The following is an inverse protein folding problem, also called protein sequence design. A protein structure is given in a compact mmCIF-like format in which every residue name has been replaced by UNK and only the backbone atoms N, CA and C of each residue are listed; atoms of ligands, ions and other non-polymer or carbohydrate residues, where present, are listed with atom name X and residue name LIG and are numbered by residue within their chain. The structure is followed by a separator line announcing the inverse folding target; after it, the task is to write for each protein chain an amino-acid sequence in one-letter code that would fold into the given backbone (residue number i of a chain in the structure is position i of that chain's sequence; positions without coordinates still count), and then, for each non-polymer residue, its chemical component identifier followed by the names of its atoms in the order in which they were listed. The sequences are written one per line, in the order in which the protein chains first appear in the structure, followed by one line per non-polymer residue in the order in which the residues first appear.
data_IF_306240028977
#
_entry.id   IF_306240028977
#
_cell.length_a   1.000
_cell.length_b   1.000
_cell.length_c   1.000
_cell.angle_alpha   90.00
_cell.angle_beta   90.00
_cell.angle_gamma   90.00
#
_symmetry.space_group_name_H-M   'P 1'
#
loop_
_entity.id
_entity.type
_entity.pdbx_description
1 polymer ?
#
# COMPACT_ATOMS: atom_id res chain seq x y z
N UNK A 1 -17.90 -39.80 23.87
CA UNK A 1 -17.72 -39.49 22.35
C UNK A 1 -17.10 -38.36 22.39
N UNK A 2 -15.57 -38.17 22.24
CA UNK A 2 -15.22 -36.82 21.65
C UNK A 2 -15.50 -36.56 20.36
N UNK A 3 -16.34 -35.17 20.47
CA UNK A 3 -16.26 -34.56 18.90
C UNK A 3 -15.17 -34.31 18.23
N UNK A 4 -14.50 -35.25 17.29
CA UNK A 4 -13.18 -34.84 16.74
C UNK A 4 -13.82 -33.96 15.49
N UNK A 5 -13.57 -32.81 16.09
CA UNK A 5 -13.68 -31.06 15.54
C UNK A 5 -13.02 -31.63 14.39
N UNK A 6 -12.88 -31.36 13.19
CA UNK A 6 -12.62 -31.87 11.76
C UNK A 6 -11.51 -30.56 11.86
N UNK A 7 -10.01 -30.78 11.04
CA UNK A 7 -9.25 -29.84 11.30
C UNK A 7 -9.37 -29.11 10.10
N UNK A 8 -9.96 -27.78 10.42
CA UNK A 8 -9.87 -26.76 8.96
C UNK A 8 -8.68 -26.88 8.53
N UNK A 9 -8.93 -27.21 6.95
CA UNK A 9 -7.60 -27.37 6.51
C UNK A 9 -7.44 -25.89 5.51
N UNK A 10 -6.46 -25.00 5.63
CA UNK A 10 -6.41 -23.99 5.02
C UNK A 10 -6.88 -24.17 3.45
N UNK A 11 -7.19 -23.29 2.75
CA UNK A 11 -7.11 -23.23 1.11
C UNK A 11 -6.05 -22.99 0.72
N UNK A 12 -5.10 -23.28 -0.77
CA UNK A 12 -4.74 -22.72 -1.85
C UNK A 12 -4.13 -20.96 -1.35
N UNK A 13 -5.48 -20.19 -1.65
CA UNK A 13 -5.12 -19.28 -1.68
C UNK A 13 -5.13 -18.72 -0.41
N UNK A 14 -5.86 -18.90 1.26
CA UNK A 14 -4.92 -19.11 2.12
C UNK A 14 -3.95 -18.79 2.30
N UNK A 15 -2.84 -19.55 1.90
CA UNK A 15 -1.46 -20.45 1.95
C UNK A 15 -0.63 -19.41 1.36
N UNK A 16 -1.31 -18.99 -0.30
CA UNK A 16 -0.32 -18.36 -0.80
C UNK A 16 -0.43 -16.30 -0.20
N UNK A 17 -1.99 -16.26 0.33
CA UNK A 17 -1.45 -14.61 0.71
C UNK A 17 -1.12 -14.86 1.94
N UNK A 18 -0.72 -15.92 3.10
CA UNK A 18 -0.04 -15.59 3.92
C UNK A 18 1.63 -16.16 3.84
N UNK A 19 1.26 -16.89 2.90
CA UNK A 19 3.27 -16.14 2.46
C UNK A 19 3.85 -14.79 1.84
N UNK A 20 2.55 -14.65 0.73
CA UNK A 20 3.03 -12.79 0.81
C UNK A 20 2.95 -11.74 1.42
N UNK A 21 2.25 -12.17 2.68
CA UNK A 21 2.39 -11.61 3.99
C UNK A 21 3.82 -11.68 4.92
N UNK A 22 3.93 -12.72 4.54
CA UNK A 22 5.11 -13.01 5.48
C UNK A 22 6.49 -12.79 4.69
N UNK A 23 6.59 -12.75 3.34
CA UNK A 23 7.62 -11.80 2.75
C UNK A 23 7.98 -10.97 2.79
N UNK A 24 6.69 -10.42 2.61
CA UNK A 24 6.63 -8.52 3.04
C UNK A 24 7.03 -7.92 4.49
N UNK A 25 6.67 -9.03 5.79
CA UNK A 25 7.13 -8.92 6.64
C UNK A 25 8.47 -8.98 6.76
N UNK A 26 9.10 -9.64 6.57
CA UNK A 26 10.46 -10.00 6.30
C UNK A 26 11.32 -8.90 5.56
N UNK A 27 10.71 -8.54 4.84
CA UNK A 27 11.37 -7.30 3.75
C UNK A 27 11.48 -5.99 5.00
N UNK A 28 10.06 -6.03 5.41
CA UNK A 28 10.28 -4.76 6.54
C UNK A 28 10.73 -4.45 7.65
N UNK A 29 11.21 -5.87 8.14
CA UNK A 29 11.92 -6.01 9.77
C UNK A 29 12.97 -6.76 9.56
N UNK A 30 13.63 -7.30 8.23
CA UNK A 30 14.71 -7.38 7.97
C UNK A 30 15.77 -6.11 7.71
N UNK A 31 16.73 -5.67 8.36
CA UNK A 31 17.11 -4.48 8.11
C UNK A 31 18.95 -4.64 9.42
N UNK A 32 19.68 -3.88 8.76
CA UNK A 32 20.73 -3.77 9.59
C UNK A 32 20.59 -2.87 10.94
N UNK A 33 21.29 -3.02 12.57
CA UNK A 33 20.74 -2.06 13.22
C UNK A 33 21.30 -0.73 12.79
N UNK A 34 22.22 -0.62 11.85
CA UNK A 34 22.50 1.05 11.20
C UNK A 34 20.81 1.28 10.39
N UNK A 35 20.49 1.03 9.97
CA UNK A 35 19.51 1.11 9.21
C UNK A 35 18.06 1.63 9.98
N UNK A 36 17.91 0.89 11.17
CA UNK A 36 16.94 0.62 11.83
C UNK A 36 16.77 2.43 12.62
N UNK A 37 18.59 2.56 12.89
CA UNK A 37 18.83 4.38 13.59
C UNK A 37 18.19 4.78 12.88
N UNK A 38 18.80 5.24 11.88
CA UNK A 38 18.67 5.53 10.97
C UNK A 38 16.85 6.04 10.49
N UNK A 39 15.88 4.83 10.80
CA UNK A 39 14.52 4.44 10.17
C UNK A 39 13.87 5.32 11.50
N UNK A 40 14.43 4.91 13.15
CA UNK A 40 13.95 6.03 14.49
C UNK A 40 14.68 7.54 14.28
N UNK A 41 15.70 7.93 13.82
CA UNK A 41 15.97 9.52 14.16
C UNK A 41 15.00 10.13 12.74
N UNK A 42 14.26 9.27 11.70
CA UNK A 42 13.87 9.73 10.90
C UNK A 42 12.31 9.55 10.97
N UNK A 43 11.82 8.74 11.55
CA UNK A 43 10.55 8.41 11.65
C UNK A 43 9.41 9.54 11.87
N UNK A 44 8.53 9.59 11.19
CA UNK A 44 7.26 10.98 11.39
C UNK A 44 6.25 10.04 12.46
N UNK A 45 5.60 10.25 13.16
CA UNK A 45 4.34 9.62 13.97
C UNK A 45 3.46 9.23 12.77
N UNK A 46 3.07 8.23 12.66
CA UNK A 46 2.08 7.81 11.82
C UNK A 46 2.60 7.29 10.55
N UNK A 47 3.65 7.27 10.23
CA UNK A 47 4.65 7.57 8.70
C UNK A 47 4.37 5.70 8.40
N UNK A 48 5.02 5.22 7.47
CA UNK A 48 5.18 4.31 7.14
C UNK A 48 6.20 3.88 7.87
N UNK A 49 7.37 4.71 8.45
CA UNK A 49 8.31 4.56 8.38
C UNK A 49 8.28 3.93 10.16
N UNK A 50 7.09 4.57 10.54
CA UNK A 50 7.13 4.77 11.90
C UNK A 50 6.10 3.20 12.15
N UNK A 51 5.26 2.41 11.46
CA UNK A 51 4.66 1.07 11.34
C UNK A 51 6.12 0.17 10.66
N UNK A 52 6.87 0.28 10.24
CA UNK A 52 8.00 -0.57 10.16
C UNK A 52 8.71 -0.81 11.47
N UNK A 53 9.30 0.42 12.25
CA UNK A 53 9.57 0.33 13.43
C UNK A 53 9.02 -1.03 14.93
N UNK A 54 7.78 -0.04 14.40
CA UNK A 54 6.34 -1.27 15.15
C UNK A 54 6.74 -2.55 14.73
N UNK A 55 6.88 -2.78 13.40
CA UNK A 55 7.12 -4.37 13.42
C UNK A 55 8.74 -4.64 13.52
N UNK A 56 9.63 -4.04 13.60
CA UNK A 56 10.54 -4.63 13.95
C UNK A 56 11.00 -5.00 15.49
N UNK A 57 10.35 -3.75 16.12
CA UNK A 57 10.41 -3.74 17.29
C UNK A 57 9.72 -5.08 17.83
N UNK A 58 8.66 -5.82 17.11
CA UNK A 58 7.61 -6.70 17.49
C UNK A 58 8.64 -7.96 17.37
N UNK A 59 9.62 -8.25 15.68
CA UNK A 59 10.30 -9.21 15.86
C UNK A 59 11.22 -9.22 16.53
N UNK A 60 11.82 -8.24 17.30
CA UNK A 60 12.56 -8.57 18.62
C UNK A 60 12.48 -8.96 19.31
N UNK A 61 10.74 -8.93 19.67
CA UNK A 61 10.42 -9.26 20.96
C UNK A 61 9.76 -10.73 21.10
N UNK A 62 9.15 -11.06 19.74
CA UNK A 62 8.39 -12.41 19.53
C UNK A 62 8.91 -13.76 19.09
N UNK A 63 10.05 -12.82 17.82
CA UNK A 63 10.79 -13.64 17.06
C UNK A 63 10.23 -14.52 16.24
N UNK A 64 10.72 -14.47 14.52
CA UNK A 64 10.14 -14.78 13.38
C UNK A 64 9.24 -15.92 13.30
N UNK A 65 9.25 -17.06 13.96
CA UNK A 65 8.26 -17.74 14.33
C UNK A 65 7.05 -17.29 14.68
N UNK A 66 7.10 -16.54 15.45
CA UNK A 66 5.42 -15.86 15.92
C UNK A 66 4.87 -15.29 14.71
N UNK A 67 5.74 -14.27 14.40
CA UNK A 67 5.38 -13.62 12.97
C UNK A 67 4.92 -13.85 11.81
N UNK A 68 5.93 -15.84 11.84
CA UNK A 68 4.68 -16.24 10.39
C UNK A 68 3.66 -16.96 10.91
N UNK A 69 3.22 -16.76 12.51
CA UNK A 69 1.61 -17.52 12.56
C UNK A 69 1.07 -16.43 12.06
N UNK A 70 1.42 -15.03 12.69
CA UNK A 70 0.53 -13.45 12.61
C UNK A 70 0.69 -13.79 11.10
N UNK A 71 1.05 -14.01 9.75
CA UNK A 71 0.86 -14.03 8.34
C UNK A 71 -0.21 -14.73 7.87
N UNK A 72 -0.66 -15.57 8.73
CA UNK A 72 -2.13 -16.35 8.38
C UNK A 72 -3.02 -15.64 9.07
N UNK A 73 -3.37 -14.97 9.80
CA UNK A 73 -4.23 -13.78 10.43
C UNK A 73 -4.51 -12.69 9.36
N UNK A 74 -3.00 -12.01 9.42
CA UNK A 74 -3.06 -11.21 8.49
C UNK A 74 -3.41 -11.44 6.65
N UNK A 75 -3.00 -12.58 6.22
CA UNK A 75 -3.37 -12.93 5.18
C UNK A 75 -4.89 -13.24 4.75
N UNK A 76 -5.67 -13.75 6.01
CA UNK A 76 -6.77 -13.93 5.46
C UNK A 76 -7.15 -12.20 5.43
N UNK A 77 -6.94 -11.33 6.61
CA UNK A 77 -7.58 -10.22 6.60
C UNK A 77 -7.63 -9.31 5.47
N UNK A 78 -6.27 -9.78 4.67
CA UNK A 78 -5.73 -9.12 3.36
C UNK A 78 -6.82 -9.83 2.26
N UNK A 79 -7.19 -11.15 2.13
CA UNK A 79 -8.01 -11.82 1.40
C UNK A 79 -9.79 -10.97 1.65
N UNK A 80 -9.95 -10.64 2.72
CA UNK A 80 -11.47 -9.88 2.78
C UNK A 80 -11.63 -8.26 2.67
N UNK A 81 -10.08 -7.88 2.40
CA UNK A 81 -10.09 -6.31 1.96
C UNK A 81 -10.39 -6.79 0.24
N UNK A 82 -9.23 -7.75 -0.23
CA UNK A 82 -9.29 -7.96 -1.66
C UNK A 82 -10.79 -8.02 -2.09
N UNK A 83 -11.50 -9.30 -1.44
CA UNK A 83 -12.84 -9.55 -2.19
C UNK A 83 -13.90 -8.03 -1.91
N UNK A 84 -13.78 -7.52 -0.53
CA UNK A 84 -14.83 -5.98 -0.84
C UNK A 84 -14.28 -5.47 -2.22
N UNK A 85 -12.94 -4.70 -2.07
CA UNK A 85 -12.54 -4.44 -3.38
C UNK A 85 -13.17 -4.95 -4.91
N UNK A 86 -12.84 -5.97 -5.39
CA UNK A 86 -12.80 -6.58 -6.29
C UNK A 86 -14.34 -7.08 -6.75
N UNK A 87 -15.15 -7.43 -5.46
CA UNK A 87 -16.79 -7.30 -5.32
C UNK A 87 -17.69 -6.35 -5.94
N UNK A 88 -17.03 -5.56 -6.89
CA UNK A 88 -17.84 -4.62 -7.94
C UNK A 88 -17.19 -4.49 -9.11
N UNK A 89 -15.98 -4.49 -8.89
CA UNK A 89 -14.81 -3.89 -10.17
C UNK A 89 -13.54 -5.48 -10.11
N UNK A 90 -13.68 -6.45 -10.55
CA UNK A 90 -12.92 -7.67 -10.60
C UNK A 90 -11.84 -7.27 -11.09
N UNK A 91 -11.32 -6.53 -11.80
CA UNK A 91 -10.19 -5.90 -12.39
C UNK A 91 -9.73 -4.94 -11.67
N UNK A 92 -9.96 -4.16 -10.73
CA UNK A 92 -9.61 -3.27 -9.22
C UNK A 92 -7.90 -3.37 -9.31
N UNK A 93 -7.61 -4.73 -9.26
CA UNK A 93 -5.89 -4.75 -9.05
C UNK A 93 -5.26 -5.49 -10.34
N UNK A 94 -5.87 -5.18 -11.26
CA UNK A 94 -5.77 -6.23 -12.79
C UNK A 94 -4.15 -5.44 -13.36
N UNK A 95 -4.12 -4.05 -12.90
CA UNK A 95 -2.41 -3.76 -13.02
C UNK A 95 -1.13 -3.82 -12.18
N UNK A 96 -1.56 -4.47 -10.76
CA UNK A 96 -0.88 -4.48 -9.76
C UNK A 96 -0.57 -5.64 -9.40
N UNK A 97 0.91 -5.38 -8.98
CA UNK A 97 1.22 -7.51 -8.63
C UNK A 97 0.98 -7.80 -6.78
N UNK A 98 0.32 -8.81 -7.15
CA UNK A 98 -0.45 -9.14 -5.36
C UNK A 98 0.51 -8.73 -4.29
N UNK A 99 1.94 -9.65 -5.05
CA UNK A 99 2.45 -10.15 -3.39
C UNK A 99 3.37 -8.85 -3.45
N UNK A 100 3.51 -8.21 -4.27
CA UNK A 100 4.58 -6.92 -4.51
C UNK A 100 3.98 -5.25 -4.14
N UNK A 101 2.95 -5.05 -4.51
CA UNK A 101 2.10 -3.57 -4.36
C UNK A 101 0.74 -4.01 -3.48
N UNK A 102 0.04 -4.84 -4.04
CA UNK A 102 -1.23 -4.91 -3.16
C UNK A 102 -1.02 -5.64 -1.63
N UNK A 103 -0.14 -6.28 -1.38
CA UNK A 103 -0.46 -6.46 -0.12
C UNK A 103 0.38 -5.75 0.90
N UNK A 104 1.66 -5.33 0.23
CA UNK A 104 1.89 -4.14 1.03
C UNK A 104 1.66 -2.74 1.49
N UNK A 105 0.32 -2.43 0.71
CA UNK A 105 -0.74 -1.43 0.32
C UNK A 105 -1.67 -1.79 1.68
N UNK A 106 -1.89 -2.92 1.69
CA UNK A 106 -2.91 -3.12 2.42
C UNK A 106 -2.32 -3.54 3.73
N UNK A 107 -1.06 -4.29 4.40
CA UNK A 107 -0.18 -4.07 5.45
C UNK A 107 0.27 -2.77 6.41
N UNK A 108 0.47 -1.64 4.99
CA UNK A 108 0.34 -0.50 5.94
C UNK A 108 -0.62 0.08 6.80
N UNK A 109 -1.89 -0.36 6.66
CA UNK A 109 -3.20 -0.45 7.32
C UNK A 109 -3.47 -1.40 8.56
N UNK A 110 -2.32 -2.39 8.51
CA UNK A 110 -2.73 -3.65 9.46
C UNK A 110 -2.19 -3.40 10.96
N UNK A 111 -2.94 -1.97 11.39
CA UNK A 111 -2.34 -1.32 12.84
C UNK A 111 -4.05 -1.45 13.66
N UNK A 112 -3.91 -1.04 14.98
CA UNK A 112 -5.04 -1.28 15.73
C UNK A 112 -5.30 0.30 15.52
N UNK A 113 -6.59 0.64 16.35
CA UNK A 113 -7.20 1.98 16.29
C UNK A 113 -6.80 3.14 17.11
N UNK A 114 -5.34 2.99 17.46
CA UNK A 114 -4.45 3.74 18.17
C UNK A 114 -2.84 3.59 17.35
N UNK A 115 -3.28 3.03 15.86
CA UNK A 115 -2.17 3.67 14.82
C UNK A 115 -0.78 2.56 15.25
N UNK A 116 -0.89 2.05 15.76
CA UNK A 116 0.45 0.89 16.33
C UNK A 116 -0.26 -0.42 15.82
N UNK A 117 1.15 -1.46 15.14
CA UNK A 117 0.94 -2.39 14.63
C UNK A 117 0.37 -3.21 15.54
N UNK A 118 -0.77 -3.96 14.91
CA UNK A 118 -1.72 -4.75 15.60
C UNK A 118 -1.18 -6.12 15.55
N UNK A 119 -1.38 -6.85 16.74
CA UNK A 119 -0.49 -8.77 16.72
C UNK A 119 -1.86 -9.48 17.34
N UNK A 120 -1.64 -10.73 16.89
CA UNK A 120 -2.44 -11.91 17.80
C UNK A 120 -1.86 -12.86 18.15
N UNK A 121 -2.21 -13.49 19.57
CA UNK A 121 -1.31 -14.22 19.60
C UNK A 121 -2.80 -15.98 19.84
N UNK A 122 -2.56 -16.43 19.18
CA UNK A 122 -3.78 -17.20 19.05
C UNK A 122 -5.62 -16.41 18.77
N UNK A 123 -6.37 -16.39 19.97
CA UNK A 123 -7.49 -15.55 19.68
C UNK A 123 -7.43 -14.40 20.66
N UNK A 124 -5.77 -13.56 21.38
CA UNK A 124 -5.34 -12.72 21.85
C UNK A 124 -4.99 -11.65 21.39
N UNK A 125 -5.18 -10.39 21.78
CA UNK A 125 -4.59 -9.50 20.78
C UNK A 125 -2.78 -8.97 21.47
N UNK A 126 -1.90 -9.49 21.30
CA UNK A 126 -0.63 -9.26 22.04
C UNK A 126 -0.26 -7.94 21.91
N UNK A 127 -0.55 -7.03 21.16
CA UNK A 127 0.32 -5.83 20.81
C UNK A 127 -0.40 -4.88 20.37
N UNK A 128 -0.92 -3.37 20.74
CA UNK A 128 -1.30 -2.72 20.24
C UNK A 128 -3.37 -3.19 20.77
N UNK A 129 -4.53 -2.52 20.04
CA UNK A 129 -5.65 -2.88 19.99
C UNK A 129 -6.05 -4.00 18.92
N UNK A 130 -7.14 -4.41 18.67
CA UNK A 130 -7.77 -5.02 17.49
C UNK A 130 -7.50 -4.45 16.06
N UNK A 131 -7.11 -5.58 15.33
CA UNK A 131 -6.95 -4.69 13.74
C UNK A 131 -8.00 -3.91 13.83
N UNK A 132 -8.15 -2.85 12.95
CA UNK A 132 -9.43 -1.95 11.94
C UNK A 132 -9.99 -2.85 10.91
N UNK A 133 -11.29 -3.06 11.00
CA UNK A 133 -11.54 -3.67 10.39
C UNK A 133 -11.57 -3.67 9.10
N UNK A 134 -11.69 -4.52 8.47
CA UNK A 134 -11.68 -5.36 6.49
C UNK A 134 -12.27 -3.79 5.87
N UNK A 135 -13.52 -3.86 6.11
CA UNK A 135 -14.06 -2.49 5.22
C UNK A 135 -13.33 -1.25 5.34
N UNK A 136 -13.44 -0.77 6.95
CA UNK A 136 -11.95 0.60 7.00
C UNK A 136 -10.91 0.45 5.60
N UNK A 137 -10.02 -0.68 6.39
CA UNK A 137 -8.78 -0.95 5.42
C UNK A 137 -9.26 -1.00 4.13
N UNK A 138 -10.36 -1.47 3.54
CA UNK A 138 -10.61 -1.18 2.15
C UNK A 138 -10.93 -0.02 1.73
N UNK A 139 -11.52 0.78 2.39
CA UNK A 139 -11.60 2.18 1.79
C UNK A 139 -10.34 2.85 1.53
N UNK A 140 -9.60 2.88 2.74
CA UNK A 140 -7.53 3.60 2.54
C UNK A 140 -7.12 2.99 1.28
N UNK A 141 -7.01 1.25 1.20
CA UNK A 141 -6.60 0.87 0.40
C UNK A 141 -6.91 1.51 -1.04
N UNK A 142 -7.97 1.45 -1.00
CA UNK A 142 -8.68 1.89 -2.52
C UNK A 142 -8.24 3.58 -2.80
N UNK A 143 -8.44 4.35 -1.84
CA UNK A 143 -7.59 5.74 -1.96
C UNK A 143 -6.31 5.41 -2.69
N UNK A 144 -5.93 4.76 -2.02
CA UNK A 144 -4.05 4.72 -2.23
C UNK A 144 -3.85 4.19 -3.62
N UNK A 145 -4.57 3.60 -4.17
CA UNK A 145 -4.86 3.06 -5.62
C UNK A 145 -4.84 3.75 -6.10
N UNK A 146 -6.09 4.66 -6.07
CA UNK A 146 -6.63 5.62 -6.89
C UNK A 146 -5.82 6.66 -6.61
N UNK A 147 -5.07 7.76 -5.86
CA UNK A 147 -4.18 7.96 -6.02
C UNK A 147 -2.96 7.70 -6.68
N UNK A 148 -2.56 6.71 -6.92
CA UNK A 148 -1.52 5.98 -7.70
C UNK A 148 -1.87 5.87 -9.45
N UNK A 149 -2.95 5.60 -9.22
CA UNK A 149 -3.35 4.95 -10.45
C UNK A 149 -3.40 6.80 -11.32
N UNK A 150 -3.96 7.97 -10.71
CA UNK A 150 -3.71 9.08 -11.07
C UNK A 150 -2.47 9.68 -11.30
N UNK A 151 -1.68 9.37 -10.38
CA UNK A 151 -0.07 9.95 -10.54
C UNK A 151 0.35 9.14 -12.20
N UNK A 152 0.00 8.15 -12.09
CA UNK A 152 0.74 7.42 -13.62
C UNK A 152 0.04 8.27 -14.35
N UNK A 153 -1.50 8.11 -14.65
CA UNK A 153 -2.26 8.55 -15.74
C UNK A 153 -1.76 10.39 -16.27
N UNK A 154 -1.47 11.37 -14.97
CA UNK A 154 -0.45 12.30 -15.42
C UNK A 154 0.69 11.96 -16.02
N UNK A 155 1.47 11.02 -15.34
CA UNK A 155 3.08 10.64 -16.45
C UNK A 155 2.53 10.49 -17.54
N UNK A 156 1.51 9.89 -18.03
CA UNK A 156 1.26 8.73 -19.26
C UNK A 156 1.44 10.34 -20.10
N UNK A 157 0.44 11.50 -19.79
CA UNK A 157 -0.25 12.62 -20.30
C UNK A 157 0.70 13.90 -20.45
N UNK A 158 1.71 13.53 -19.60
CA UNK A 158 2.83 14.50 -19.44
C UNK A 158 3.91 14.30 -20.84
N UNK A 159 3.85 12.62 -20.87
CA UNK A 159 4.98 12.05 -22.09
C UNK A 159 4.21 12.38 -23.18
N UNK A 160 2.84 12.39 -23.22
CA UNK A 160 1.67 12.59 -24.52
C UNK A 160 1.87 14.37 -25.05
N UNK A 161 2.06 15.06 -23.91
CA UNK A 161 1.35 16.27 -24.37
C UNK A 161 2.86 17.46 -24.35
N UNK A 162 3.91 16.59 -23.68
CA UNK A 162 4.98 17.72 -23.02
C UNK A 162 6.40 16.57 -23.93
N UNK A 163 6.29 15.53 -24.36
CA UNK A 163 6.97 14.48 -24.08
C UNK A 163 7.95 14.06 -23.18
N UNK A 164 7.57 14.86 -22.07
CA UNK A 164 8.36 15.03 -20.79
C UNK A 164 7.94 14.48 -19.26
N UNK A 165 7.68 13.46 -18.90
CA UNK A 165 7.51 12.80 -18.10
C UNK A 165 7.82 12.56 -16.71
N UNK A 166 8.67 13.51 -16.58
CA UNK A 166 9.37 13.72 -15.44
C UNK A 166 8.97 15.52 -14.99
N UNK A 167 8.19 15.91 -15.69
CA UNK A 167 7.02 17.23 -15.16
C UNK A 167 6.14 17.10 -14.32
N UNK A 168 5.69 16.23 -14.14
CA UNK A 168 4.97 15.60 -12.82
C UNK A 168 5.79 15.42 -11.75
N UNK A 169 6.95 14.51 -11.43
CA UNK A 169 7.49 14.10 -10.53
C UNK A 169 8.25 15.55 -9.75
N UNK A 170 8.35 16.62 -10.78
CA UNK A 170 9.49 17.37 -10.56
C UNK A 170 8.63 18.37 -9.88
N UNK A 171 7.36 18.82 -10.45
CA UNK A 171 6.65 20.19 -10.38
C UNK A 171 5.28 19.73 -9.79
N UNK A 172 5.16 18.70 -9.96
CA UNK A 172 3.35 17.82 -9.48
C UNK A 172 3.04 18.49 -7.82
N UNK A 173 3.84 18.03 -6.87
CA UNK A 173 3.31 18.28 -5.73
C UNK A 173 2.22 18.72 -5.27
N UNK A 174 1.43 20.13 -4.22
CA UNK A 174 0.76 19.73 -3.45
C UNK A 174 -0.16 20.18 -4.84
N UNK A 175 -0.40 21.21 -5.58
CA UNK A 175 -1.08 21.15 -6.65
C UNK A 175 -2.05 19.87 -7.18
N UNK A 176 -0.56 18.45 -7.59
CA UNK A 176 -1.38 17.30 -7.94
C UNK A 176 -2.50 16.83 -7.27
N UNK A 177 -2.35 16.84 -5.90
CA UNK A 177 -2.70 16.30 -4.84
C UNK A 177 -4.23 17.70 -4.45
N UNK A 178 -4.33 18.39 -4.56
CA UNK A 178 -5.77 19.49 -4.94
C UNK A 178 -6.38 19.31 -6.47
N UNK A 179 -5.92 18.85 -7.66
CA UNK A 179 -6.62 17.92 -8.77
C UNK A 179 -6.99 16.62 -8.24
N UNK A 180 -6.47 16.10 -7.49
CA UNK A 180 -7.34 14.65 -6.79
C UNK A 180 -8.11 15.07 -6.72
N UNK A 181 -8.47 15.92 -5.22
CA UNK A 181 -9.36 16.22 -4.22
C UNK A 181 -10.52 16.27 -4.65
N UNK A 182 -10.25 17.60 -6.62
CA UNK A 182 -10.95 18.21 -7.04
C UNK A 182 -11.83 17.07 -8.06
N UNK A 183 -10.99 16.48 -8.40
CA UNK A 183 -11.46 15.18 -9.47
C UNK A 183 -11.60 15.87 -10.77
N UNK A 184 -10.47 16.80 -11.02
CA UNK A 184 -9.82 17.13 -12.14
C UNK A 184 -9.01 16.46 -13.17
N UNK A 185 -9.22 15.75 -14.56
CA UNK A 185 -8.65 15.08 -15.20
C UNK A 185 -6.88 15.07 -15.32
N UNK A 186 -6.57 13.89 -14.85
CA UNK A 186 -5.13 14.09 -15.56
C UNK A 186 -4.37 14.82 -16.79
N UNK A 187 -5.35 14.91 -17.68
CA UNK A 187 -4.89 15.92 -18.93
C UNK A 187 -4.65 17.59 -18.48
N UNK A 188 -5.98 17.56 -18.10
CA UNK A 188 -6.07 19.15 -17.42
C UNK A 188 -5.30 19.64 -16.58
N UNK A 189 -4.89 18.91 -15.61
CA UNK A 189 -3.91 19.42 -14.28
C UNK A 189 -2.16 19.24 -15.41
N UNK A 190 -1.99 18.36 -16.34
CA UNK A 190 -0.70 18.28 -16.88
C UNK A 190 -0.71 19.68 -17.79
N UNK A 191 -1.57 19.89 -18.79
CA UNK A 191 -1.68 20.87 -19.48
C UNK A 191 -1.51 22.30 -18.51
N UNK A 192 -2.26 22.11 -17.74
CA UNK A 192 -2.04 23.39 -16.71
C UNK A 192 -0.28 23.57 -16.33
N UNK A 193 0.12 22.56 -15.85
CA UNK A 193 1.71 22.00 -15.47
C UNK A 193 2.44 22.91 -16.55
N UNK A 194 1.87 22.39 -17.81
CA UNK A 194 3.03 22.53 -18.98
C UNK A 194 3.03 24.01 -19.32
N UNK A 195 1.95 24.96 -19.47
CA UNK A 195 1.48 25.94 -19.32
C UNK A 195 2.25 26.85 -18.30
N UNK A 196 2.40 26.72 -17.22
CA UNK A 196 2.69 27.52 -16.14
C UNK A 196 4.80 27.51 -16.29
N UNK A 197 4.99 26.49 -17.05
CA UNK A 197 6.28 26.34 -16.97
C UNK A 197 6.48 26.87 -18.61
N UNK A 198 5.83 27.54 -19.48
CA UNK A 198 6.09 27.88 -21.08
C UNK A 198 6.48 26.65 -21.71
N UNK A 199 5.60 25.54 -21.49
CA UNK A 199 6.38 24.49 -22.34
C UNK A 199 6.08 24.66 -23.49
N UNK A 200 6.63 23.81 -25.14
CA UNK A 200 6.02 23.81 -26.22
C UNK A 200 5.56 22.61 -26.74
N UNK A 201 4.04 22.38 -26.43
CA UNK A 201 3.69 21.16 -26.81
C UNK A 201 4.00 20.47 -27.93
N UNK A 202 4.10 18.97 -28.10
CA UNK A 202 4.67 18.18 -28.50
C UNK A 202 4.60 18.42 -30.16
N UNK A 203 2.58 18.61 -30.11
CA UNK A 203 1.85 19.04 -31.93
C UNK A 203 2.57 20.04 -32.34
N UNK A 204 3.38 21.13 -31.79
CA UNK A 204 3.68 22.32 -32.06
C UNK A 204 4.75 21.30 -33.01
N UNK A 205 5.69 20.64 -32.00
CA UNK A 205 7.41 20.17 -32.14
C UNK A 205 6.98 19.61 -33.57
N UNK A 206 6.02 18.80 -33.71
CA UNK A 206 6.34 18.19 -35.03
C UNK A 206 5.04 18.51 -36.22
N UNK A 207 4.98 19.55 -36.00
CA UNK A 207 4.72 20.60 -37.49
C UNK A 207 5.96 21.91 -38.09
N UNK A 208 6.88 21.96 -36.53
CA UNK A 208 7.88 22.45 -37.09
C UNK A 208 9.27 22.33 -38.20
N UNK A 209 9.21 20.66 -38.97
CA UNK A 209 9.88 20.45 -39.34
C UNK A 209 9.30 19.52 -40.56
#
# INVERSE_FOLDING_TARGET
MAKTTAKKEYTALEVEAALCVWECLNEWTLGTEKDVKKMRKNAVPHSHAAIRLEWIDMRETCGSGEMRSQSIVLGRWCLEIYDILTKRDEDFFSYWSYDWEVIPAMLKHAVCKEGKASMYRCDYIYTGGGLIDAHSAAQLVAQQFAWMRFEDDCKGEARKQWAYEGLVTDDGGERMRQSFELGETPADFVKWLGEKYDLTPVDVWNRGY
#
